data_IF_936349732978
#
_entry.id   IF_936349732978
#
_cell.length_a   1.000
_cell.length_b   1.000
_cell.length_c   1.000
_cell.angle_alpha   90.00
_cell.angle_beta   90.00
_cell.angle_gamma   90.00
#
_symmetry.space_group_name_H-M   'P 1'
#
loop_
_entity.id
_entity.type
_entity.pdbx_description
1 polymer ?
#
# COMPACT_ATOMS: atom_id res chain seq x y z
N UNK A 1 7.33 -37.62 -20.49
CA UNK A 1 6.28 -36.51 -20.29
C UNK A 1 6.52 -35.01 -20.53
N UNK A 2 5.82 -34.80 -21.21
CA UNK A 2 6.18 -33.17 -21.25
C UNK A 2 5.37 -32.71 -20.21
N UNK A 3 6.07 -31.65 -19.27
CA UNK A 3 5.62 -31.08 -17.91
C UNK A 3 4.60 -30.05 -18.06
N UNK A 4 3.84 -30.30 -17.66
CA UNK A 4 2.70 -28.95 -18.36
C UNK A 4 2.59 -27.93 -17.17
N UNK A 5 3.25 -28.17 -15.95
CA UNK A 5 3.63 -27.15 -15.16
C UNK A 5 4.89 -27.79 -14.73
N UNK A 6 6.13 -26.01 -14.60
CA UNK A 6 7.21 -25.95 -14.33
C UNK A 6 7.75 -25.22 -13.58
N UNK A 7 8.37 -25.48 -12.46
CA UNK A 7 9.66 -24.36 -11.31
C UNK A 7 10.62 -23.92 -11.99
N UNK A 8 10.37 -22.65 -12.19
CA UNK A 8 11.58 -21.77 -12.38
C UNK A 8 11.47 -20.56 -12.33
N UNK A 9 13.06 -19.10 -12.47
CA UNK A 9 13.26 -18.38 -11.44
C UNK A 9 13.45 -17.27 -13.14
N UNK A 10 12.69 -16.10 -12.64
CA UNK A 10 13.22 -14.75 -13.51
C UNK A 10 14.08 -14.35 -14.12
N UNK A 11 14.45 -14.08 -15.10
CA UNK A 11 15.56 -13.90 -15.72
C UNK A 11 15.60 -12.19 -16.39
N UNK A 12 14.38 -11.95 -16.43
CA UNK A 12 14.70 -10.75 -17.27
C UNK A 12 12.52 -10.61 -17.29
N UNK A 13 12.31 -9.15 -17.26
CA UNK A 13 11.13 -8.54 -16.95
C UNK A 13 10.50 -7.33 -17.82
N UNK A 14 9.86 -7.54 -18.81
CA UNK A 14 9.08 -5.99 -19.48
C UNK A 14 8.08 -5.27 -18.43
N UNK A 15 8.28 -4.29 -17.62
CA UNK A 15 7.87 -3.76 -17.42
C UNK A 15 6.23 -3.72 -17.87
N UNK A 16 6.95 -2.89 -19.25
CA UNK A 16 5.54 -1.73 -19.69
C UNK A 16 4.62 -2.74 -20.46
N UNK A 17 4.89 -4.17 -20.75
CA UNK A 17 4.09 -4.73 -21.24
C UNK A 17 3.30 -5.66 -20.09
N UNK A 18 4.24 -6.34 -19.22
CA UNK A 18 3.51 -6.75 -18.21
C UNK A 18 3.90 -8.31 -18.40
N UNK A 19 5.43 -8.57 -18.84
CA UNK A 19 5.83 -10.16 -19.11
C UNK A 19 7.37 -10.00 -18.12
N UNK A 20 7.25 -11.63 -18.30
CA UNK A 20 8.80 -11.48 -18.07
C UNK A 20 9.36 -12.93 -19.00
N UNK A 21 10.48 -13.09 -18.60
CA UNK A 21 11.51 -14.18 -19.13
C UNK A 21 12.06 -15.08 -18.19
N UNK A 22 11.40 -16.51 -18.10
CA UNK A 22 11.92 -17.60 -17.16
C UNK A 22 13.03 -18.16 -17.07
N UNK A 23 14.21 -18.53 -16.79
CA UNK A 23 15.16 -19.58 -16.86
C UNK A 23 14.76 -20.58 -15.99
N UNK A 24 15.15 -22.22 -16.71
CA UNK A 24 14.55 -23.50 -16.08
C UNK A 24 15.71 -24.17 -15.84
N UNK A 25 16.62 -23.90 -14.49
CA UNK A 25 17.99 -24.68 -14.14
C UNK A 25 18.07 -26.12 -14.72
N UNK A 26 16.24 -26.77 -14.28
CA UNK A 26 16.54 -28.49 -14.70
C UNK A 26 16.32 -28.78 -16.05
N UNK A 27 16.54 -27.84 -16.96
CA UNK A 27 16.69 -27.32 -18.58
C UNK A 27 17.47 -26.96 -19.30
N UNK A 28 19.00 -27.41 -18.65
CA UNK A 28 20.48 -26.72 -19.19
C UNK A 28 19.96 -25.48 -19.22
N UNK A 29 19.51 -24.42 -18.32
CA UNK A 29 19.06 -22.92 -18.21
C UNK A 29 18.67 -22.58 -20.09
N UNK A 30 17.80 -23.13 -20.02
CA UNK A 30 16.85 -22.46 -21.02
C UNK A 30 15.71 -21.70 -20.29
N UNK A 31 15.89 -20.58 -21.49
CA UNK A 31 15.09 -19.11 -21.72
C UNK A 31 13.92 -19.23 -22.26
N UNK A 32 12.89 -18.95 -21.53
CA UNK A 32 11.59 -18.59 -22.16
C UNK A 32 11.39 -17.76 -23.38
N UNK A 33 10.37 -17.60 -23.99
CA UNK A 33 10.18 -16.44 -24.43
C UNK A 33 9.06 -15.33 -23.68
N UNK A 34 8.99 -14.52 -24.01
CA UNK A 34 8.18 -13.13 -23.78
C UNK A 34 6.52 -13.56 -22.49
N UNK A 35 6.53 -14.42 -21.51
CA UNK A 35 5.38 -14.71 -21.18
C UNK A 35 4.61 -13.76 -20.57
N UNK A 36 3.08 -13.98 -20.31
CA UNK A 36 2.04 -13.16 -19.86
C UNK A 36 2.55 -13.70 -18.12
N UNK A 37 1.88 -12.71 -17.28
CA UNK A 37 1.79 -13.48 -15.74
C UNK A 37 0.45 -12.97 -15.71
N UNK A 38 -0.04 -14.30 -15.19
CA UNK A 38 -1.41 -14.41 -15.04
C UNK A 38 -2.01 -13.65 -13.40
N UNK A 39 -2.93 -12.65 -13.69
CA UNK A 39 -3.38 -11.61 -12.87
C UNK A 39 -4.86 -12.00 -12.49
N UNK A 40 -5.32 -11.95 -11.45
CA UNK A 40 -6.95 -12.17 -11.04
C UNK A 40 -8.11 -11.88 -11.99
N UNK A 41 -7.41 -10.31 -12.06
CA UNK A 41 -8.20 -9.81 -13.08
C UNK A 41 -7.55 -8.50 -14.29
N UNK A 42 -8.28 -8.62 -15.43
CA UNK A 42 -7.28 -7.65 -16.31
C UNK A 42 -8.28 -6.92 -16.98
N UNK A 43 -9.02 -7.02 -17.60
CA UNK A 43 -10.14 -6.06 -18.62
C UNK A 43 -10.60 -4.82 -17.81
N UNK A 44 -11.95 -5.41 -16.64
CA UNK A 44 -12.28 -4.92 -15.62
C UNK A 44 -11.81 -4.03 -14.44
N UNK A 45 -10.85 -4.58 -14.06
CA UNK A 45 -9.76 -4.50 -13.00
C UNK A 45 -8.88 -4.51 -13.41
N UNK A 46 -7.57 -3.64 -13.16
CA UNK A 46 -6.23 -4.47 -13.40
C UNK A 46 -5.52 -4.32 -12.34
N UNK A 47 -4.85 -5.68 -11.52
CA UNK A 47 -3.51 -5.92 -10.91
C UNK A 47 -2.29 -5.87 -11.61
N UNK A 48 -1.74 -4.40 -10.81
CA UNK A 48 -0.10 -4.53 -11.68
C UNK A 48 0.85 -4.07 -10.64
N UNK A 49 1.86 -5.84 -10.92
CA UNK A 49 2.74 -6.25 -10.06
C UNK A 49 3.81 -6.67 -10.92
N UNK A 50 4.88 -6.09 -10.93
CA UNK A 50 5.93 -6.93 -11.41
C UNK A 50 6.89 -8.03 -10.55
N UNK A 51 7.54 -9.08 -10.96
CA UNK A 51 8.41 -10.19 -10.67
C UNK A 51 9.81 -9.47 -10.91
N UNK A 52 10.94 -9.40 -10.05
CA UNK A 52 11.78 -9.37 -9.27
C UNK A 52 12.94 -10.37 -10.16
N UNK A 53 14.05 -9.84 -10.72
CA UNK A 53 15.06 -11.13 -11.31
C UNK A 53 14.82 -11.92 -10.13
N UNK A 54 15.56 -13.28 -10.49
CA UNK A 54 15.90 -14.12 -9.63
C UNK A 54 14.79 -14.83 -8.59
N UNK A 55 13.65 -14.23 -8.77
CA UNK A 55 11.99 -14.50 -8.16
C UNK A 55 11.66 -16.30 -8.55
N UNK A 56 11.44 -16.93 -8.01
CA UNK A 56 10.83 -18.59 -7.98
C UNK A 56 9.59 -17.94 -8.43
N UNK A 57 8.99 -18.73 -9.47
CA UNK A 57 7.72 -18.91 -10.15
C UNK A 57 7.39 -20.24 -10.75
N UNK A 58 5.80 -20.26 -10.93
CA UNK A 58 5.07 -21.53 -11.61
C UNK A 58 4.60 -21.05 -13.37
N UNK A 59 5.43 -21.96 -14.16
CA UNK A 59 5.17 -21.67 -15.62
C UNK A 59 4.01 -22.85 -16.27
N UNK A 60 3.12 -22.23 -16.41
CA UNK A 60 2.29 -23.13 -17.06
C UNK A 60 2.86 -23.08 -18.85
N UNK A 61 3.53 -24.46 -19.31
CA UNK A 61 3.65 -24.28 -20.43
C UNK A 61 2.77 -24.77 -21.54
N UNK A 62 2.73 -24.54 -22.61
CA UNK A 62 1.46 -24.44 -23.99
C UNK A 62 2.54 -26.32 -24.61
N UNK A 63 1.64 -27.18 -24.88
CA UNK A 63 1.56 -28.31 -25.49
C UNK A 63 3.00 -28.29 -26.47
N UNK A 64 3.68 -28.66 -26.77
CA UNK A 64 4.87 -28.61 -27.92
C UNK A 64 5.31 -27.50 -28.03
N UNK A 65 4.97 -26.23 -27.40
CA UNK A 65 5.85 -25.12 -26.94
C UNK A 65 6.51 -25.16 -25.69
N UNK A 66 7.36 -25.44 -25.46
CA UNK A 66 7.99 -25.57 -24.01
C UNK A 66 8.60 -23.82 -23.75
N UNK A 67 8.88 -22.73 -24.58
CA UNK A 67 9.64 -21.37 -24.33
C UNK A 67 7.72 -20.44 -24.24
N UNK A 68 6.87 -21.25 -24.83
CA UNK A 68 5.57 -20.84 -24.15
C UNK A 68 4.62 -20.82 -23.28
N UNK A 69 4.05 -19.56 -22.94
CA UNK A 69 2.68 -20.36 -21.81
C UNK A 69 2.72 -19.00 -21.28
N UNK A 70 2.34 -19.45 -19.47
CA UNK A 70 1.94 -18.65 -18.61
C UNK A 70 2.42 -18.66 -17.41
N UNK A 71 3.11 -17.55 -16.61
CA UNK A 71 3.13 -17.93 -15.45
C UNK A 71 2.18 -17.27 -14.78
N UNK A 72 2.03 -18.73 -13.78
CA UNK A 72 0.96 -18.71 -12.52
C UNK A 72 0.89 -17.81 -11.32
N UNK A 73 1.95 -17.46 -11.04
CA UNK A 73 2.68 -16.74 -9.94
C UNK A 73 3.20 -17.28 -9.42
N UNK A 74 4.23 -17.02 -7.99
CA UNK A 74 4.90 -17.80 -7.00
C UNK A 74 4.54 -18.51 -6.06
N UNK A 75 5.26 -19.69 -5.49
CA UNK A 75 4.76 -20.11 -4.11
C UNK A 75 4.85 -19.17 -3.47
N UNK A 76 3.99 -19.48 -2.57
CA UNK A 76 3.87 -18.45 -1.09
C UNK A 76 4.78 -18.99 -0.25
N UNK A 77 5.89 -17.68 0.36
CA UNK A 77 7.19 -17.88 1.45
C UNK A 77 6.36 -18.33 2.62
N UNK A 78 6.87 -19.12 3.94
CA UNK A 78 6.39 -18.73 5.03
C UNK A 78 6.52 -17.14 5.15
N UNK A 79 5.48 -17.47 6.60
CA UNK A 79 5.74 -16.01 6.96
C UNK A 79 4.64 -15.72 8.34
N UNK A 80 4.88 -14.92 9.02
CA UNK A 80 4.53 -15.03 10.66
C UNK A 80 3.30 -13.88 10.97
N UNK A 81 2.49 -13.90 9.94
CA UNK A 81 1.31 -14.03 9.70
C UNK A 81 0.58 -14.68 11.09
N UNK A 82 -0.82 -13.93 11.79
CA UNK A 82 -1.89 -14.95 12.53
C UNK A 82 -2.98 -15.14 11.97
N UNK A 83 -3.46 -16.28 12.19
CA UNK A 83 -4.63 -17.15 11.88
C UNK A 83 -5.79 -15.53 11.71
N UNK A 84 -6.52 -15.43 10.49
CA UNK A 84 -7.67 -14.22 10.22
C UNK A 84 -6.76 -12.92 9.81
N UNK A 85 -5.52 -13.13 9.70
CA UNK A 85 -4.70 -11.82 9.25
C UNK A 85 -4.69 -11.78 7.88
N UNK A 86 -4.98 -10.72 7.47
CA UNK A 86 -4.58 -10.75 5.20
C UNK A 86 -3.42 -9.38 5.67
N UNK A 87 -2.41 -9.77 4.69
CA UNK A 87 -1.44 -8.84 4.70
C UNK A 87 -0.74 -9.06 3.62
N UNK A 88 -0.52 -8.12 2.64
CA UNK A 88 0.23 -7.39 1.40
C UNK A 88 1.56 -7.07 2.00
N UNK A 89 2.68 -7.50 1.75
CA UNK A 89 3.94 -6.88 2.30
C UNK A 89 4.75 -6.42 0.97
N UNK A 90 5.74 -4.80 0.96
CA UNK A 90 6.00 -4.58 -0.18
C UNK A 90 7.63 -5.03 0.07
N UNK A 91 8.38 -4.65 -1.17
CA UNK A 91 9.65 -5.00 -1.08
C UNK A 91 10.31 -4.31 -0.44
N UNK A 92 10.00 -3.01 0.22
CA UNK A 92 10.97 -2.39 1.21
C UNK A 92 10.38 -2.86 2.67
N UNK A 93 9.56 -3.76 2.73
CA UNK A 93 8.80 -4.23 3.49
C UNK A 93 8.06 -3.59 4.65
N UNK A 94 7.16 -2.73 4.11
CA UNK A 94 6.65 -1.57 4.16
C UNK A 94 5.01 -2.98 4.06
N UNK A 95 4.11 -2.64 4.90
CA UNK A 95 2.64 -3.20 4.36
C UNK A 95 1.18 -2.36 5.11
N UNK A 96 0.00 -3.42 4.15
CA UNK A 96 -1.01 -2.75 4.47
C UNK A 96 -1.54 -4.70 5.13
N UNK A 97 -2.17 -4.57 6.56
CA UNK A 97 -2.73 -5.46 6.84
C UNK A 97 -4.32 -5.35 7.75
N UNK A 98 -4.91 -6.69 7.76
CA UNK A 98 -6.29 -6.43 8.41
C UNK A 98 -6.77 -7.25 9.13
N UNK A 99 -6.53 -7.33 10.25
CA UNK A 99 -7.50 -8.28 11.66
C UNK A 99 -7.98 -7.51 12.53
N UNK A 100 -9.16 -8.53 13.04
CA UNK A 100 -10.15 -8.03 14.46
C UNK A 100 -10.81 -6.84 14.11
N UNK A 101 -11.15 -6.16 12.67
CA UNK A 101 -11.50 -4.61 12.58
C UNK A 101 -10.60 -3.77 12.67
N UNK A 102 -9.40 -4.12 12.46
CA UNK A 102 -8.07 -3.13 12.49
C UNK A 102 -7.18 -3.31 11.00
N UNK A 103 -7.75 -2.05 10.17
CA UNK A 103 -6.29 -1.78 9.19
C UNK A 103 -5.13 -1.34 9.87
N UNK A 104 -4.26 -1.65 9.62
CA UNK A 104 -2.66 -1.19 9.56
C UNK A 104 -1.96 -0.77 8.62
N UNK A 105 -1.73 0.43 8.26
CA UNK A 105 -0.25 0.75 7.00
C UNK A 105 0.99 0.66 8.23
N UNK A 106 2.25 0.13 8.08
CA UNK A 106 3.29 0.31 8.90
C UNK A 106 4.40 -0.95 8.33
N UNK A 107 5.68 -0.73 8.70
CA UNK A 107 6.03 0.97 8.00
C UNK A 107 5.78 1.48 7.17
N UNK A 108 5.47 2.65 7.15
CA UNK A 108 4.94 3.10 5.87
C UNK A 108 5.68 4.60 5.45
N UNK A 109 5.92 5.17 4.89
CA UNK A 109 6.59 6.99 5.36
C UNK A 109 5.89 7.80 4.75
N UNK A 110 4.92 7.92 3.66
CA UNK A 110 4.20 8.72 3.32
C UNK A 110 2.60 8.20 2.81
N UNK A 111 1.72 8.53 3.24
CA UNK A 111 0.13 8.30 2.76
C UNK A 111 -0.13 9.83 1.91
N UNK A 112 -0.96 9.39 0.69
CA UNK A 112 -1.14 10.37 0.04
C UNK A 112 -3.12 10.13 -0.62
N UNK A 113 -3.44 10.70 -0.69
CA UNK A 113 -5.26 10.91 -0.61
C UNK A 113 -5.45 12.51 -1.34
N UNK A 114 -5.51 11.87 -2.42
CA UNK A 114 -6.17 13.17 -3.58
C UNK A 114 -7.84 12.62 -3.41
N UNK A 115 -8.39 12.64 -2.77
CA UNK A 115 -9.67 12.77 -2.59
C UNK A 115 -10.32 13.24 -1.14
N UNK A 116 -11.30 13.81 -1.25
CA UNK A 116 -12.48 14.10 -0.17
C UNK A 116 -12.15 12.82 1.48
N UNK A 117 -11.82 12.96 2.45
CA UNK A 117 -12.13 12.54 3.75
C UNK A 117 -12.52 12.39 4.54
N UNK A 118 -13.46 11.63 4.69
CA UNK A 118 -14.42 11.64 6.07
C UNK A 118 -14.15 10.88 7.14
N UNK A 119 -14.00 11.28 8.20
CA UNK A 119 -13.82 11.17 9.57
C UNK A 119 -15.39 10.35 10.56
N UNK A 120 -15.90 9.61 10.54
CA UNK A 120 -16.41 10.12 11.75
C UNK A 120 -16.83 9.67 13.16
N UNK A 121 -15.27 9.56 13.31
CA UNK A 121 -15.08 9.22 14.74
C UNK A 121 -13.98 10.02 15.48
N UNK A 122 -13.09 9.78 15.76
CA UNK A 122 -11.68 10.32 16.35
C UNK A 122 -10.73 10.33 15.76
N UNK A 123 -9.67 11.12 15.13
CA UNK A 123 -8.48 11.56 14.52
C UNK A 123 -8.00 11.85 16.19
N UNK A 124 -6.70 11.29 16.05
CA UNK A 124 -5.33 10.98 16.70
C UNK A 124 -4.39 11.37 15.80
N UNK A 125 -3.33 12.58 16.08
CA UNK A 125 -2.02 12.70 15.62
C UNK A 125 -0.86 12.79 16.48
N UNK A 126 -0.28 11.70 16.68
CA UNK A 126 1.26 12.12 17.16
C UNK A 126 2.36 12.62 16.34
N UNK A 127 1.89 14.17 16.68
CA UNK A 127 2.89 14.85 15.68
C UNK A 127 2.44 16.35 14.99
N UNK A 128 3.06 17.02 13.91
CA UNK A 128 2.51 18.19 13.50
C UNK A 128 1.56 17.98 12.44
N UNK A 129 0.55 19.21 12.54
CA UNK A 129 -0.87 18.81 11.80
C UNK A 129 -0.14 20.21 11.12
N UNK A 130 -0.70 20.82 9.65
CA UNK A 130 -0.73 21.55 8.93
C UNK A 130 -2.06 22.20 8.08
N UNK A 131 -2.70 22.99 8.25
CA UNK A 131 -4.23 23.32 7.66
C UNK A 131 -3.42 24.22 6.14
N UNK A 132 -3.40 23.46 5.18
CA UNK A 132 -3.08 25.07 4.06
C UNK A 132 -4.40 25.75 3.71
N UNK A 133 -5.43 25.78 4.25
CA UNK A 133 -7.07 26.58 4.50
C UNK A 133 -7.56 26.30 5.53
N UNK A 134 -9.01 26.91 5.69
CA UNK A 134 -9.52 27.07 6.69
C UNK A 134 -9.79 26.20 7.37
N UNK A 135 -9.89 26.18 8.84
CA UNK A 135 -10.29 24.89 9.45
C UNK A 135 -11.30 25.61 10.72
N UNK A 136 -13.05 24.60 10.50
CA UNK A 136 -13.69 25.03 11.00
C UNK A 136 -14.04 24.27 12.48
N UNK A 137 -14.35 24.86 13.53
CA UNK A 137 -14.74 23.86 14.51
C UNK A 137 -16.36 24.00 15.35
N UNK A 138 -16.72 23.28 15.03
CA UNK A 138 -18.24 23.77 16.10
C UNK A 138 -17.74 23.25 17.13
N UNK A 139 -17.07 22.28 18.13
CA UNK A 139 -16.55 22.35 19.11
C UNK A 139 -15.83 23.14 20.49
N UNK A 140 -15.37 22.90 21.01
CA UNK A 140 -14.39 23.73 21.34
C UNK A 140 -12.97 23.15 20.89
N UNK A 141 -12.36 24.64 20.67
CA UNK A 141 -10.98 24.47 20.75
C UNK A 141 -9.63 24.41 21.94
N UNK A 142 -8.89 23.62 22.57
CA UNK A 142 -8.18 23.48 23.03
C UNK A 142 -6.92 23.48 22.63
N UNK A 143 -6.44 24.10 23.28
CA UNK A 143 -4.43 24.50 22.80
C UNK A 143 -3.87 23.87 24.45
N UNK A 144 -3.39 23.68 24.48
CA UNK A 144 -2.49 23.17 25.53
C UNK A 144 -3.13 23.37 26.94
N UNK A 145 -4.49 23.03 27.06
CA UNK A 145 -5.41 23.27 28.07
C UNK A 145 -6.17 24.58 28.04
N UNK A 146 -6.03 25.68 27.34
CA UNK A 146 -6.57 26.99 27.03
C UNK A 146 -7.95 26.86 26.46
N UNK A 147 -8.91 27.13 26.76
CA UNK A 147 -10.05 26.87 25.82
C UNK A 147 -10.06 28.43 25.31
N UNK A 148 -10.21 28.22 24.03
CA UNK A 148 -9.93 29.66 22.64
C UNK A 148 -11.55 30.08 22.57
N UNK A 149 -13.04 29.06 23.01
CA UNK A 149 -13.74 29.72 22.70
C UNK A 149 -14.20 30.72 24.15
N UNK A 150 -13.24 30.74 25.07
CA UNK A 150 -13.92 31.99 26.26
C UNK A 150 -12.19 32.12 26.89
N UNK A 151 -11.11 32.19 26.01
CA UNK A 151 -10.00 32.58 26.77
C UNK A 151 -10.50 34.22 27.00
N UNK A 152 -9.14 34.94 27.81
CA UNK A 152 -8.97 35.92 28.32
C UNK A 152 -7.62 36.21 28.33
N UNK A 153 -7.59 37.97 27.94
CA UNK A 153 -5.99 38.40 28.06
C UNK A 153 -6.24 39.21 29.74
N UNK A 154 -4.79 38.52 30.58
CA UNK A 154 -4.26 39.48 31.58
C UNK A 154 -3.76 40.42 31.44
N UNK A 155 -3.48 41.97 32.60
CA UNK A 155 -2.85 43.01 32.47
C UNK A 155 -3.73 43.87 31.74
N UNK A 156 -5.24 44.18 31.52
CA UNK A 156 -5.71 45.64 31.31
C UNK A 156 -5.92 46.79 32.19
N UNK A 157 -5.11 47.68 31.68
CA UNK A 157 -5.75 48.64 32.76
C UNK A 157 -7.53 48.94 33.04
N UNK A 158 -8.01 48.66 34.31
CA UNK A 158 -9.48 48.73 34.56
C UNK A 158 -10.04 50.21 33.83
N UNK A 159 -11.39 50.33 32.82
CA UNK A 159 -11.71 51.31 32.57
C UNK A 159 -12.87 51.09 32.34
N UNK A 160 -13.99 52.04 31.40
CA UNK A 160 -15.14 51.98 31.30
C UNK A 160 -15.51 52.03 29.47
N UNK A 161 -14.15 51.23 29.45
CA UNK A 161 -14.08 50.93 27.85
C UNK A 161 -14.31 49.43 27.25
N UNK A 162 -15.18 49.07 27.15
CA UNK A 162 -15.12 47.49 26.40
C UNK A 162 -13.60 47.10 25.49
N UNK A 163 -12.98 46.26 25.96
CA UNK A 163 -12.03 46.04 24.72
C UNK A 163 -12.77 45.22 24.01
N UNK A 164 -12.33 44.87 23.05
CA UNK A 164 -12.60 44.56 21.62
C UNK A 164 -12.36 42.67 22.20
N UNK A 165 -13.24 41.52 21.69
CA UNK A 165 -13.15 40.41 22.09
C UNK A 165 -12.20 39.58 21.39
N UNK A 166 -11.40 38.45 21.77
CA UNK A 166 -10.15 38.26 21.27
C UNK A 166 -10.63 37.82 19.79
N UNK A 167 -9.91 38.40 18.90
CA UNK A 167 -9.64 38.02 17.81
C UNK A 167 -8.62 36.74 17.15
#
# INVERSE_FOLDING_TARGET
MQDILKQGEVNDTDIANGKARVIFPDRDNKISDWLNILVPFSESHSDNYHLEKGQTVIVLSLPDMMEQGYILGCPMRPSEISEGEVKRTFSDGGFYSYKDGVLTLSPVNKVVITADVEIKKTLTVDGDTTFKSNTDTKGTAMLDGINLNTHTHSGIQPGSGNTGGPS
#
